data_IF_600136054788
#
_entry.id   IF_600136054788
#
_cell.length_a   1.000
_cell.length_b   1.000
_cell.length_c   1.000
_cell.angle_alpha   90.00
_cell.angle_beta   90.00
_cell.angle_gamma   90.00
#
_symmetry.space_group_name_H-M   'P 1'
#
loop_
_entity.id
_entity.type
_entity.pdbx_description
1 polymer ?
#
# COMPACT_ATOMS: atom_id res chain seq x y z
N UNK A 1 4.17 -7.99 -20.36
CA UNK A 1 4.12 -7.24 -19.14
C UNK A 1 4.82 -5.90 -18.98
N UNK A 2 4.14 -4.52 -20.10
CA UNK A 2 4.56 -3.21 -19.87
C UNK A 2 5.58 -2.45 -18.52
N UNK A 3 6.48 -2.70 -18.10
CA UNK A 3 6.88 -2.40 -16.84
C UNK A 3 6.71 -0.66 -16.61
N UNK A 4 6.28 -0.09 -15.78
CA UNK A 4 5.70 1.26 -15.62
C UNK A 4 6.95 2.12 -15.20
N UNK A 5 7.29 3.07 -15.92
CA UNK A 5 8.80 4.10 -15.94
C UNK A 5 9.06 3.97 -14.01
N UNK A 6 9.72 3.90 -13.67
CA UNK A 6 10.49 3.84 -12.07
C UNK A 6 10.85 5.40 -12.18
N UNK A 7 9.50 5.88 -11.48
CA UNK A 7 9.36 6.66 -10.75
C UNK A 7 9.63 6.50 -8.97
N UNK A 8 10.56 7.44 -8.39
CA UNK A 8 10.89 7.50 -7.59
C UNK A 8 9.77 7.34 -6.47
N UNK A 9 8.86 6.66 -5.93
CA UNK A 9 7.48 6.48 -5.37
C UNK A 9 8.32 6.62 -3.67
N UNK A 10 7.92 7.56 -3.31
CA UNK A 10 8.36 8.03 -1.96
C UNK A 10 6.70 7.85 -1.17
N UNK A 11 6.82 6.64 -1.63
CA UNK A 11 5.12 5.68 -0.66
C UNK A 11 6.14 5.15 0.94
N UNK A 12 6.61 5.45 1.60
CA UNK A 12 7.24 4.30 2.65
C UNK A 12 6.21 3.97 3.44
N UNK A 13 6.32 2.58 3.36
CA UNK A 13 5.29 1.94 4.11
C UNK A 13 5.58 1.78 5.47
N UNK A 14 5.11 2.11 6.54
CA UNK A 14 5.35 1.97 7.80
C UNK A 14 5.20 0.24 8.25
N UNK A 15 6.43 0.09 8.90
CA UNK A 15 6.53 -1.02 9.71
C UNK A 15 7.05 -1.54 10.75
N UNK A 16 6.19 -1.91 11.82
CA UNK A 16 6.16 -1.67 13.36
C UNK A 16 6.72 -3.48 13.77
N UNK A 17 7.84 -3.80 14.06
CA UNK A 17 8.17 -5.33 14.42
C UNK A 17 7.63 -6.32 13.01
N UNK A 18 8.46 -5.87 11.61
CA UNK A 18 8.56 -6.18 10.23
C UNK A 18 6.65 -6.70 9.81
N UNK A 19 5.36 -5.59 10.67
CA UNK A 19 4.46 -6.26 10.59
C UNK A 19 3.89 -4.41 9.54
N UNK A 20 3.31 -4.05 8.73
CA UNK A 20 2.77 -3.56 7.90
C UNK A 20 1.58 -2.41 8.53
N UNK A 21 1.62 -1.46 9.41
CA UNK A 21 1.17 -0.89 10.21
C UNK A 21 0.06 0.39 9.21
N UNK A 22 0.72 1.09 8.28
CA UNK A 22 0.08 2.12 7.44
C UNK A 22 -0.07 2.22 6.35
N UNK A 23 -0.33 1.53 5.43
CA UNK A 23 -0.15 1.82 3.58
C UNK A 23 0.02 3.44 3.17
N UNK A 24 0.38 3.73 2.12
CA UNK A 24 1.38 4.86 1.91
C UNK A 24 -0.37 5.57 0.51
N UNK A 25 -1.14 4.86 0.90
CA UNK A 25 -2.24 4.96 0.05
C UNK A 25 -3.53 5.95 1.25
N UNK A 26 -3.66 5.17 2.65
CA UNK A 26 -3.95 5.71 3.80
C UNK A 26 -4.14 7.38 3.51
N UNK A 27 -3.33 8.35 3.60
CA UNK A 27 -2.70 9.91 3.21
C UNK A 27 -2.53 10.41 2.05
N UNK A 28 -2.71 9.52 1.03
CA UNK A 28 -2.65 9.77 -0.65
C UNK A 28 -3.88 11.36 -0.09
N UNK A 29 -3.04 12.64 -0.94
CA UNK A 29 -3.73 13.50 -1.48
C UNK A 29 -4.44 13.50 -2.80
N UNK A 30 -4.39 12.45 -3.44
CA UNK A 30 -4.69 12.16 -4.64
C UNK A 30 -5.89 11.07 -4.17
N UNK A 31 -6.47 10.84 -3.31
CA UNK A 31 -7.86 9.99 -2.86
C UNK A 31 -8.71 10.43 -3.22
N UNK A 32 -9.39 11.61 -3.19
CA UNK A 32 -10.08 12.30 -3.83
C UNK A 32 -10.55 11.93 -5.51
N UNK A 33 -9.10 11.56 -6.01
CA UNK A 33 -9.75 11.20 -7.66
C UNK A 33 -9.41 9.78 -7.55
N UNK A 34 -9.84 8.69 -6.72
CA UNK A 34 -10.29 7.56 -6.21
C UNK A 34 -11.86 7.53 -7.04
N UNK A 35 -11.92 6.02 -7.98
CA UNK A 35 -13.22 6.14 -7.74
C UNK A 35 -14.65 5.60 -6.41
N UNK A 36 -15.71 6.18 -6.48
CA UNK A 36 -16.23 6.09 -5.22
C UNK A 36 -16.32 4.64 -4.64
N UNK A 37 -16.04 3.57 -5.63
CA UNK A 37 -16.76 1.98 -5.44
C UNK A 37 -15.22 1.81 -4.82
N UNK A 38 -14.00 2.74 -4.53
CA UNK A 38 -12.64 2.24 -3.85
C UNK A 38 -12.99 1.63 -2.71
N UNK A 39 -13.93 2.22 -2.26
CA UNK A 39 -14.29 2.18 -0.52
C UNK A 39 -14.87 0.69 0.20
N UNK A 40 -15.95 0.40 -0.79
CA UNK A 40 -16.73 -1.03 -0.53
C UNK A 40 -16.10 -2.46 -2.26
N UNK A 41 -14.45 -1.93 -2.58
CA UNK A 41 -13.84 -2.64 -3.04
C UNK A 41 -13.45 -4.20 -2.55
N UNK A 42 -14.36 -5.12 -2.60
CA UNK A 42 -13.54 -6.49 -1.56
C UNK A 42 -12.50 -6.86 -2.25
N UNK A 43 -12.34 -6.60 -3.30
CA UNK A 43 -10.50 -6.91 -3.96
C UNK A 43 -9.55 -6.27 -3.40
N UNK A 44 -10.15 -4.82 -3.32
CA UNK A 44 -8.46 -3.91 -2.42
C UNK A 44 -8.52 -4.81 -1.35
N UNK A 45 -10.00 -4.79 -0.36
CA UNK A 45 -9.52 -5.81 0.80
C UNK A 45 -9.01 -6.49 1.05
N UNK A 46 -9.23 -7.63 0.47
CA UNK A 46 -8.42 -8.40 0.48
C UNK A 46 -6.94 -8.51 -0.03
N UNK A 47 -6.39 -7.48 -0.90
CA UNK A 47 -4.89 -6.89 -1.01
C UNK A 47 -4.08 -6.58 0.73
N UNK A 48 -4.92 -5.55 0.94
CA UNK A 48 -5.12 -4.67 2.10
C UNK A 48 -4.28 -5.74 3.61
N UNK A 49 -5.74 -7.01 3.64
CA UNK A 49 -5.29 -7.86 4.42
C UNK A 49 -4.03 -8.81 4.07
N UNK A 50 -4.15 -9.23 3.21
CA UNK A 50 -2.95 -10.05 2.49
C UNK A 50 -1.63 -8.55 3.20
N UNK A 51 -1.69 -7.49 2.55
CA UNK A 51 -0.45 -6.56 2.85
C UNK A 51 -0.12 -6.50 4.43
N UNK A 52 -1.15 -6.37 4.96
CA UNK A 52 -1.20 -5.74 6.91
C UNK A 52 -1.05 -7.34 7.23
N UNK A 53 -1.01 -8.68 6.99
CA UNK A 53 -0.72 -9.62 7.64
C UNK A 53 0.85 -9.77 7.10
N UNK A 54 1.44 -9.52 6.31
CA UNK A 54 2.69 -9.78 5.97
C UNK A 54 3.82 -9.35 6.15
N UNK A 55 4.61 -9.60 6.57
CA UNK A 55 5.80 -9.57 7.78
C UNK A 55 6.74 -9.34 6.89
N UNK A 56 7.90 -8.08 6.71
CA UNK A 56 8.62 -7.80 5.49
C UNK A 56 9.61 -8.17 6.27
N UNK A 57 10.28 -9.08 5.41
CA UNK A 57 11.93 -9.74 6.15
C UNK A 57 13.02 -8.61 5.39
N UNK A 58 12.74 -7.49 4.85
CA UNK A 58 13.62 -6.73 4.35
C UNK A 58 14.21 -5.97 5.19
N UNK A 59 15.78 -6.69 5.94
CA UNK A 59 16.48 -5.84 6.50
C UNK A 59 16.80 -4.29 5.93
N UNK A 60 16.18 -3.21 6.75
CA UNK A 60 16.93 -1.60 6.74
C UNK A 60 18.45 -2.03 6.74
N UNK A 61 18.92 -2.01 5.38
CA UNK A 61 20.47 -1.74 6.19
C UNK A 61 20.62 -0.02 5.68
#
# INVERSE_FOLDING_TARGET
>A
MKYLPYKKLEYRFDFEIGYLTKSPCRECEKRKDFPDCMDDCNMLDKIHTILCEAISCSKRV
#
